data_IF_234322636590
#
_entry.id   IF_234322636590
#
_cell.length_a   1.000
_cell.length_b   1.000
_cell.length_c   1.000
_cell.angle_alpha   90.00
_cell.angle_beta   90.00
_cell.angle_gamma   90.00
#
_symmetry.space_group_name_H-M   'P 1'
#
loop_
_entity.id
_entity.type
_entity.pdbx_description
1 polymer ?
#
# COMPACT_ATOMS: atom_id res chain seq x y z
N UNK A 1 -6.89 4.49 -11.82
CA UNK A 1 -7.33 3.51 -10.77
C UNK A 1 -7.41 3.32 -9.63
N UNK A 2 -8.29 2.75 -8.67
CA UNK A 2 -8.50 2.60 -7.31
C UNK A 2 -9.04 1.19 -7.32
N UNK A 3 -8.35 0.53 -6.43
CA UNK A 3 -8.59 -0.68 -6.07
C UNK A 3 -9.17 -0.65 -4.79
N UNK A 4 -10.36 -1.23 -4.29
CA UNK A 4 -10.62 -1.23 -3.04
C UNK A 4 -10.86 -2.97 -2.24
N UNK A 5 -10.16 -3.27 -1.31
CA UNK A 5 -10.52 -4.55 -1.06
C UNK A 5 -10.87 -4.68 0.35
N UNK A 6 -11.26 -6.13 1.05
CA UNK A 6 -10.95 -5.67 2.25
C UNK A 6 -10.18 -6.37 3.22
N UNK A 7 -9.04 -6.94 2.89
CA UNK A 7 -7.70 -7.31 3.42
C UNK A 7 -6.93 -6.75 2.82
N UNK A 8 -5.70 -6.76 3.11
CA UNK A 8 -4.43 -5.97 2.82
C UNK A 8 -3.96 -7.20 1.83
N UNK A 9 -2.73 -6.43 1.13
CA UNK A 9 -1.67 -7.26 0.38
C UNK A 9 -0.64 -7.90 1.97
N UNK A 10 -0.17 -8.85 1.57
CA UNK A 10 0.42 -9.55 2.40
C UNK A 10 1.04 -9.11 2.70
N UNK A 11 2.24 -8.45 3.75
CA UNK A 11 3.44 -7.90 3.73
C UNK A 11 3.08 -6.45 4.11
N UNK A 12 1.83 -5.78 3.60
CA UNK A 12 1.97 -4.38 3.67
C UNK A 12 0.82 -4.36 4.59
N UNK A 13 0.87 -3.93 5.70
CA UNK A 13 -0.42 -3.75 6.69
C UNK A 13 -1.18 -4.36 7.13
N UNK A 14 -0.75 -5.72 6.83
CA UNK A 14 -0.98 -7.07 8.00
C UNK A 14 -0.45 -7.79 9.01
N UNK A 15 -0.65 -8.79 9.56
CA UNK A 15 -0.07 -8.96 10.30
C UNK A 15 -0.28 -10.76 10.42
N UNK A 16 0.40 -11.27 11.20
CA UNK A 16 1.03 -12.90 10.64
C UNK A 16 0.32 -14.00 11.15
N UNK A 17 -0.49 -13.85 12.00
CA UNK A 17 -1.63 -14.41 12.60
C UNK A 17 -2.87 -14.52 11.20
N UNK A 18 -2.94 -16.19 11.23
CA UNK A 18 -4.00 -16.14 10.08
C UNK A 18 -5.05 -15.79 9.50
N UNK A 19 -6.23 -15.25 10.40
CA UNK A 19 -6.83 -14.34 10.55
C UNK A 19 -6.76 -12.55 9.19
N UNK A 20 -5.27 -12.38 10.07
CA UNK A 20 -5.34 -11.17 9.99
C UNK A 20 -4.35 -11.10 8.75
N UNK A 21 -3.72 -12.08 8.53
CA UNK A 21 -2.52 -12.19 6.89
C UNK A 21 -3.70 -11.65 6.01
N UNK A 22 -2.32 -10.88 4.78
CA UNK A 22 -3.01 -10.51 4.06
C UNK A 22 -3.01 -11.37 2.65
N UNK A 23 -3.07 -11.40 1.59
CA UNK A 23 -3.45 -12.01 0.47
C UNK A 23 -2.06 -11.72 -0.58
N UNK A 24 -1.38 -12.59 -0.52
CA UNK A 24 -0.28 -12.63 -1.70
C UNK A 24 -0.65 -12.49 -3.06
N UNK A 25 -1.79 -12.88 -3.68
CA UNK A 25 -2.64 -12.85 -4.73
C UNK A 25 -2.74 -11.62 -5.42
N UNK A 26 -3.03 -9.86 -4.25
CA UNK A 26 -3.18 -8.91 -4.82
C UNK A 26 -2.10 -8.37 -5.52
N UNK A 27 -0.51 -8.98 -5.13
CA UNK A 27 0.00 -8.53 -5.73
C UNK A 27 0.47 -8.35 -7.35
N UNK A 28 -0.45 -9.28 -7.53
CA UNK A 28 -0.64 -10.15 -9.13
C UNK A 28 -1.48 -8.43 -9.72
N UNK A 29 -2.57 -8.04 -9.27
CA UNK A 29 -3.43 -7.02 -9.40
C UNK A 29 -2.22 -6.23 -9.86
N UNK A 30 -1.90 -5.49 -8.63
CA UNK A 30 -0.88 -4.23 -8.42
C UNK A 30 0.08 -4.47 -9.84
N UNK A 31 0.70 -5.44 -10.01
CA UNK A 31 1.66 -5.75 -10.75
C UNK A 31 1.54 -5.58 -12.20
N UNK A 32 0.25 -5.93 -12.51
CA UNK A 32 -0.41 -5.82 -13.78
C UNK A 32 -1.37 -4.52 -14.08
N UNK A 33 -1.72 -3.99 -13.09
CA UNK A 33 -2.53 -2.62 -13.88
C UNK A 33 -2.24 -1.45 -12.79
N UNK A 34 -1.32 -1.57 -12.29
CA UNK A 34 -0.75 -0.13 -11.71
C UNK A 34 -1.96 0.51 -11.15
N UNK A 35 -2.70 0.49 -9.77
CA UNK A 35 -3.82 1.27 -9.80
C UNK A 35 -3.10 2.23 -9.02
N UNK A 36 -3.66 3.52 -9.17
CA UNK A 36 -3.24 4.73 -8.13
C UNK A 36 -3.00 4.58 -6.81
N UNK A 37 -4.39 4.05 -6.44
CA UNK A 37 -4.75 3.76 -4.77
C UNK A 37 -5.19 1.70 -4.65
N UNK A 38 -4.65 1.45 -3.28
CA UNK A 38 -5.44 0.06 -2.56
C UNK A 38 -5.79 0.70 -1.52
N UNK A 39 -7.24 0.62 -1.44
CA UNK A 39 -7.78 0.78 0.23
C UNK A 39 -8.39 -0.37 0.42
N UNK A 40 -8.13 -0.53 1.66
CA UNK A 40 -8.36 -2.24 2.35
C UNK A 40 -8.71 -1.42 3.90
N UNK A 41 -9.51 -2.54 4.37
CA UNK A 41 -10.09 -2.38 6.13
C UNK A 41 -8.96 -3.59 6.51
N UNK A 42 -10.01 -4.28 7.17
CA UNK A 42 -9.93 -5.59 8.23
C UNK A 42 -9.00 -5.28 9.45
N UNK A 43 -7.89 -4.70 9.58
CA UNK A 43 -6.68 -4.90 10.10
C UNK A 43 -7.27 -3.31 11.15
N UNK A 44 -7.31 -3.42 11.89
CA UNK A 44 -7.83 -2.27 12.86
C UNK A 44 -6.74 -1.41 13.82
N UNK A 45 -6.26 -0.61 13.10
CA UNK A 45 -5.03 0.03 13.39
C UNK A 45 -4.79 -0.10 14.95
N UNK A 46 -5.80 0.08 15.73
CA UNK A 46 -5.32 -0.15 17.20
C UNK A 46 -5.05 -1.33 17.71
N UNK A 47 -4.83 -2.11 17.04
CA UNK A 47 -4.66 -3.99 17.38
C UNK A 47 -2.60 -3.40 17.76
N UNK A 48 -2.17 -3.25 16.94
CA UNK A 48 -0.72 -2.66 17.15
C UNK A 48 -0.04 -0.84 16.92
N UNK A 49 0.35 -0.56 17.58
CA UNK A 49 1.22 0.46 17.33
C UNK A 49 1.89 0.84 16.30
N UNK A 50 2.82 -0.17 15.95
CA UNK A 50 3.75 -0.27 14.49
C UNK A 50 2.85 -0.40 13.10
N UNK A 51 1.86 -0.58 13.27
CA UNK A 51 1.61 -1.15 12.02
C UNK A 51 1.10 0.70 10.89
N UNK A 52 1.64 0.51 10.00
CA UNK A 52 1.17 1.93 9.49
C UNK A 52 0.22 1.95 8.38
N UNK A 53 -0.46 2.90 8.43
CA UNK A 53 -1.48 3.26 7.70
C UNK A 53 -1.38 3.12 6.19
N UNK A 54 -0.06 3.40 5.91
CA UNK A 54 -0.34 3.90 4.49
C UNK A 54 1.50 3.44 4.27
N UNK A 55 1.49 2.53 3.03
CA UNK A 55 2.52 2.19 2.04
C UNK A 55 2.69 2.47 0.85
N UNK A 56 4.26 2.02 0.48
CA UNK A 56 3.81 2.12 -1.20
C UNK A 56 4.32 1.08 -1.42
N UNK A 57 3.26 0.34 -2.69
CA UNK A 57 4.00 -0.60 -3.86
C UNK A 57 4.34 -0.51 -4.93
N UNK A 58 5.34 -0.58 -5.24
CA UNK A 58 5.42 0.01 -6.91
C UNK A 58 4.94 1.46 -6.65
N UNK A 59 3.79 1.80 -7.88
CA UNK A 59 3.25 2.67 -8.13
C UNK A 59 2.09 3.06 -7.50
N UNK A 60 1.80 2.19 -6.91
CA UNK A 60 0.02 2.02 -5.93
C UNK A 60 0.62 2.49 -4.50
N UNK A 61 -0.60 3.71 -3.47
CA UNK A 61 -0.25 3.57 -2.44
C UNK A 61 -1.30 2.77 -2.18
N UNK A 62 -0.95 2.21 -0.88
CA UNK A 62 -1.61 1.19 0.04
C UNK A 62 -2.25 1.67 0.84
N UNK A 63 -3.39 2.06 1.36
CA UNK A 63 -3.91 3.06 2.34
C UNK A 63 -5.05 2.19 3.46
N UNK A 64 -4.70 1.93 4.50
CA UNK A 64 -5.86 1.43 5.66
C UNK A 64 -7.13 2.37 5.92
N UNK A 65 -7.86 2.13 5.20
CA UNK A 65 -9.06 2.97 5.70
C UNK A 65 -10.01 2.63 7.30
N UNK A 66 -9.26 2.26 7.92
CA UNK A 66 -9.67 1.59 9.53
C UNK A 66 -10.61 3.06 10.43
N UNK A 67 -11.55 3.01 10.77
CA UNK A 67 -12.14 4.21 11.11
C UNK A 67 -12.54 5.41 10.10
N UNK A 68 -11.56 6.09 9.53
CA UNK A 68 -11.86 6.90 8.64
C UNK A 68 -10.50 7.56 8.45
N UNK A 69 -10.16 8.17 6.83
CA UNK A 69 -9.51 8.72 6.65
C UNK A 69 -10.01 9.62 4.96
N UNK A 70 -8.64 10.97 5.44
CA UNK A 70 -9.19 11.93 4.02
C UNK A 70 -8.22 11.85 2.75
N UNK A 71 -8.58 11.68 1.68
CA UNK A 71 -7.07 11.19 1.08
C UNK A 71 -7.40 12.30 -0.41
N UNK A 72 -6.68 12.59 -0.88
CA UNK A 72 -6.53 13.90 -1.85
C UNK A 72 -6.33 12.74 -3.39
N UNK A 73 -6.87 12.20 -4.01
CA UNK A 73 -7.32 11.09 -5.16
C UNK A 73 -6.43 11.98 -6.07
N UNK A 74 -6.24 13.28 -6.44
CA UNK A 74 -5.53 13.91 -7.44
C UNK A 74 -4.27 14.31 -7.28
N UNK A 75 -3.55 14.48 -5.88
CA UNK A 75 -2.64 14.60 -5.55
C UNK A 75 -1.44 13.92 -6.53
N UNK A 76 -0.20 14.37 -6.93
CA UNK A 76 0.35 13.67 -7.31
C UNK A 76 1.23 12.23 -6.56
N UNK A 77 1.50 11.45 -6.90
CA UNK A 77 2.75 10.58 -5.23
C UNK A 77 3.07 11.43 -4.66
N UNK A 78 3.72 10.73 -3.63
CA UNK A 78 4.98 11.08 -3.07
C UNK A 78 6.32 10.89 -4.01
N UNK A 79 7.50 11.95 -3.97
CA UNK A 79 8.42 11.74 -4.34
C UNK A 79 9.35 10.88 -3.49
N UNK A 80 10.32 9.39 -4.08
CA UNK A 80 10.95 8.73 -3.42
C UNK A 80 11.67 9.43 -2.72
N UNK A 81 11.85 9.59 -0.92
CA UNK A 81 12.88 10.03 -0.23
C UNK A 81 14.47 9.84 -1.11
N UNK A 82 14.49 8.95 -1.28
CA UNK A 82 16.02 8.87 -1.73
C UNK A 82 16.20 9.18 -3.52
N UNK A 83 15.82 9.81 -4.01
CA UNK A 83 15.65 10.28 -5.42
C UNK A 83 16.86 9.78 -5.83
N UNK A 84 17.91 10.25 -5.44
CA UNK A 84 19.05 10.55 -5.71
C UNK A 84 19.57 8.90 -6.21
N UNK A 85 19.66 8.37 -5.00
CA UNK A 85 19.70 6.76 -4.71
C UNK A 85 19.20 5.95 -5.96
N UNK A 86 17.80 6.70 -5.73
CA UNK A 86 16.95 5.72 -7.15
C UNK A 86 17.62 5.89 -8.01
N UNK A 87 17.95 6.66 -8.63
CA UNK A 87 18.29 7.34 -9.92
C UNK A 87 19.84 6.34 -10.00
N UNK A 88 20.68 6.41 -9.00
CA UNK A 88 21.61 5.98 -9.09
C UNK A 88 21.69 4.06 -8.95
N UNK A 89 21.07 3.96 -8.33
CA UNK A 89 20.20 2.34 -8.32
C UNK A 89 19.48 1.92 -9.45
N UNK A 90 19.34 2.86 -10.93
CA UNK A 90 18.61 2.50 -11.44
C UNK A 90 17.06 2.64 -11.42
N UNK A 91 16.63 2.99 -10.61
CA UNK A 91 15.41 3.28 -10.89
C UNK A 91 14.98 2.39 -11.05
N UNK A 92 15.12 1.47 -10.77
CA UNK A 92 14.11 0.24 -10.85
C UNK A 92 12.53 0.83 -10.50
N UNK A 93 13.09 0.84 -9.61
CA UNK A 93 12.27 0.78 -8.90
C UNK A 93 11.16 1.51 -8.96
N UNK A 94 10.83 1.97 -9.43
CA UNK A 94 9.77 2.66 -9.27
C UNK A 94 9.22 2.68 -10.17
N UNK A 95 8.87 2.85 -10.27
CA UNK A 95 7.46 3.06 -11.13
C UNK A 95 7.27 2.93 -10.76
#
# INVERSE_FOLDING_TARGET
DILVTHAPLHGYGDMTDLPHRGFTAFSVLLDRYHPQLMLHGHIHLNYCCSIPREQQYGATRIVNCYERVYLDVDAPAPKPRHRLFAGLLGKRQNP
#
